data_IF_949998993385
#
_entry.id   IF_949998993385
#
_cell.length_a   1.000
_cell.length_b   1.000
_cell.length_c   1.000
_cell.angle_alpha   90.00
_cell.angle_beta   90.00
_cell.angle_gamma   90.00
#
_symmetry.space_group_name_H-M   'P 1'
#
loop_
_entity.id
_entity.type
_entity.pdbx_description
1 polymer ?
#
# COMPACT_ATOMS: atom_id res chain seq x y z
N UNK A 1 9.46 -53.03 31.18
CA UNK A 1 9.48 -52.38 29.93
C UNK A 1 8.33 -51.72 30.24
N UNK A 2 8.38 -50.26 30.57
CA UNK A 2 7.59 -49.25 30.29
C UNK A 2 8.00 -48.22 29.31
N UNK A 3 7.15 -47.79 27.96
CA UNK A 3 7.30 -47.45 27.00
C UNK A 3 6.27 -45.83 27.41
N UNK A 4 7.04 -44.89 27.72
CA UNK A 4 6.90 -43.09 27.99
C UNK A 4 6.53 -43.09 26.81
N UNK A 5 5.53 -42.98 26.20
CA UNK A 5 5.13 -42.47 25.02
C UNK A 5 4.75 -40.99 25.06
N UNK A 6 5.66 -40.00 24.84
CA UNK A 6 5.84 -38.41 25.02
C UNK A 6 4.86 -38.32 23.78
N UNK A 7 3.70 -37.75 24.03
CA UNK A 7 2.34 -37.55 22.93
C UNK A 7 2.94 -36.05 23.14
N UNK A 8 3.83 -35.80 21.99
CA UNK A 8 4.66 -34.28 21.84
C UNK A 8 3.09 -33.63 20.97
N UNK A 9 2.12 -33.32 21.76
CA UNK A 9 0.83 -32.26 21.36
C UNK A 9 1.64 -31.37 20.57
N UNK A 10 2.12 -31.45 18.96
CA UNK A 10 1.89 -30.44 18.00
C UNK A 10 0.71 -29.45 18.09
N UNK A 11 0.67 -28.31 18.79
CA UNK A 11 -0.15 -27.54 18.55
C UNK A 11 -0.22 -26.78 17.37
N UNK A 12 -1.25 -27.33 16.67
CA UNK A 12 -1.49 -26.61 15.17
C UNK A 12 -1.73 -25.25 15.71
N UNK A 13 -0.40 -24.62 15.74
CA UNK A 13 0.13 -22.97 15.46
C UNK A 13 -0.72 -22.79 14.06
N UNK A 14 -2.28 -22.93 14.20
CA UNK A 14 -2.60 -22.02 13.16
C UNK A 14 -2.31 -20.85 12.42
N UNK A 15 -1.48 -20.81 11.89
CA UNK A 15 -0.69 -19.71 11.18
C UNK A 15 -1.70 -17.91 11.62
N UNK A 16 -1.05 -17.73 12.39
CA UNK A 16 -2.03 -16.54 13.03
C UNK A 16 -1.50 -15.14 11.92
N UNK A 17 -2.36 -15.18 10.99
CA UNK A 17 -2.77 -14.40 10.18
C UNK A 17 -2.41 -12.50 10.78
N UNK A 18 -2.81 -12.48 12.05
CA UNK A 18 -2.96 -10.87 12.75
C UNK A 18 -1.74 -10.63 13.36
N UNK A 19 -0.62 -9.67 13.55
CA UNK A 19 0.24 -9.20 14.28
C UNK A 19 -0.44 -9.24 15.93
N UNK A 20 0.77 -9.85 16.49
CA UNK A 20 0.26 -9.53 18.10
C UNK A 20 0.32 -7.94 18.33
N UNK A 21 -0.26 -7.80 19.65
CA UNK A 21 -0.01 -6.18 20.54
C UNK A 21 0.77 -6.03 20.35
N UNK A 22 2.12 -6.31 21.00
CA UNK A 22 3.21 -6.06 20.82
C UNK A 22 3.88 -5.76 19.79
N UNK A 23 3.37 -6.52 18.35
CA UNK A 23 3.81 -6.18 17.42
C UNK A 23 3.22 -5.37 16.52
N UNK A 24 2.43 -5.44 17.50
CA UNK A 24 1.45 -3.60 16.66
C UNK A 24 2.21 -2.29 17.21
N UNK A 25 2.40 -2.74 18.63
CA UNK A 25 3.47 -1.19 19.30
C UNK A 25 4.67 -0.93 18.61
N UNK A 26 5.70 -2.50 18.10
CA UNK A 26 6.45 -2.32 17.52
C UNK A 26 6.37 -0.90 16.35
N UNK A 27 5.02 -1.75 15.40
CA UNK A 27 4.68 -1.29 14.02
C UNK A 27 4.32 0.17 14.19
N UNK A 28 3.51 1.00 15.12
CA UNK A 28 3.48 1.88 15.33
C UNK A 28 4.41 2.72 16.16
N UNK A 29 5.31 2.49 16.73
CA UNK A 29 6.54 3.48 17.34
C UNK A 29 7.83 3.21 15.75
N UNK A 30 7.65 2.52 15.08
CA UNK A 30 9.19 2.35 14.17
C UNK A 30 8.42 2.67 12.51
N UNK A 31 6.93 2.87 11.76
CA UNK A 31 6.35 3.13 10.86
C UNK A 31 7.16 4.51 11.05
N UNK A 32 7.49 4.86 9.28
CA UNK A 32 7.57 6.00 8.86
C UNK A 32 9.05 6.95 8.93
N UNK A 33 9.54 6.27 9.81
CA UNK A 33 11.33 6.58 10.25
C UNK A 33 12.15 6.62 9.87
N UNK A 34 12.12 6.16 8.42
CA UNK A 34 13.48 6.00 7.27
C UNK A 34 13.76 6.52 6.03
N UNK A 35 13.00 8.18 6.60
CA UNK A 35 12.77 8.73 5.23
C UNK A 35 14.25 9.89 5.65
N UNK A 36 15.38 9.46 5.38
CA UNK A 36 16.69 10.88 4.70
C UNK A 36 16.14 11.98 3.79
N UNK A 37 15.70 13.20 4.48
CA UNK A 37 15.48 14.40 3.01
C UNK A 37 16.87 14.46 2.41
N UNK A 38 17.60 13.48 1.74
CA UNK A 38 18.44 13.73 0.38
C UNK A 38 18.19 13.12 -0.83
N UNK A 39 18.50 14.58 -1.05
CA UNK A 39 18.38 14.33 -2.85
C UNK A 39 17.89 13.67 -3.52
N UNK A 40 16.83 14.32 -4.89
CA UNK A 40 16.30 13.69 -5.91
C UNK A 40 16.56 12.92 -6.53
N UNK A 41 17.86 12.75 -6.64
CA UNK A 41 18.29 12.42 -7.97
C UNK A 41 18.99 10.44 -7.13
N UNK A 42 18.98 10.33 -5.63
CA UNK A 42 19.01 9.38 -4.74
C UNK A 42 18.17 8.26 -3.89
N UNK A 43 16.92 9.55 -4.65
CA UNK A 43 15.66 9.23 -3.55
C UNK A 43 15.09 8.29 -3.66
N UNK A 44 15.52 7.94 -4.43
CA UNK A 44 14.13 6.40 -4.80
C UNK A 44 14.44 4.99 -3.45
N UNK A 45 15.87 5.60 -2.91
CA UNK A 45 16.15 4.61 -1.82
C UNK A 45 15.29 4.76 -0.30
N UNK A 46 14.89 5.89 -0.37
CA UNK A 46 14.36 6.28 1.08
C UNK A 46 13.06 6.14 1.12
N UNK A 47 12.20 5.61 0.32
CA UNK A 47 10.93 4.60 0.19
C UNK A 47 10.91 3.41 0.78
N UNK A 48 11.36 2.89 1.08
CA UNK A 48 11.97 1.13 2.14
C UNK A 48 10.40 0.80 2.38
N UNK A 49 9.12 1.15 2.47
CA UNK A 49 7.78 0.60 2.40
C UNK A 49 7.15 0.15 1.31
N UNK A 50 7.96 0.80 0.18
CA UNK A 50 6.92 0.54 -1.02
C UNK A 50 7.85 -0.52 -1.82
N UNK A 51 6.94 -1.33 -2.52
CA UNK A 51 7.27 -2.73 -3.47
C UNK A 51 6.02 -2.62 -4.75
N UNK A 52 7.13 -3.13 -5.95
CA UNK A 52 6.62 -3.57 -6.83
C UNK A 52 5.64 -5.29 -6.88
N UNK A 53 4.44 -5.54 -6.26
CA UNK A 53 3.74 -6.71 -6.27
C UNK A 53 3.67 -6.95 -8.01
N UNK A 54 4.12 -8.03 -8.37
CA UNK A 54 3.62 -9.08 -9.78
C UNK A 54 2.57 -9.62 -9.47
N UNK A 55 1.83 -9.89 -10.48
CA UNK A 55 0.62 -10.68 -10.61
C UNK A 55 0.84 -11.39 -11.85
N UNK A 56 0.70 -12.43 -11.66
CA UNK A 56 0.66 -13.45 -13.19
C UNK A 56 -0.75 -13.94 -13.20
N UNK A 57 -1.13 -13.77 -14.69
CA UNK A 57 -2.44 -14.26 -14.95
C UNK A 57 -2.86 -14.87 -16.06
N UNK A 58 -3.86 -15.61 -16.92
CA UNK A 58 -4.18 -15.84 -18.10
C UNK A 58 -5.20 -15.45 -18.42
N UNK A 59 -4.61 -14.83 -19.95
CA UNK A 59 -6.12 -14.29 -21.10
C UNK A 59 -5.98 -15.16 -21.81
N UNK A 60 -7.37 -16.03 -21.94
CA UNK A 60 -7.50 -16.19 -23.58
C UNK A 60 -7.17 -15.29 -25.02
N UNK A 61 -5.88 -16.02 -25.60
CA UNK A 61 -5.74 -15.52 -26.92
C UNK A 61 -5.66 -16.50 -27.94
N UNK A 62 -7.03 -16.12 -28.53
CA UNK A 62 -7.08 -16.95 -30.21
C UNK A 62 -7.64 -18.48 -29.29
N UNK A 63 -7.83 -18.92 -28.31
CA UNK A 63 -8.67 -20.31 -28.08
C UNK A 63 -7.74 -20.60 -26.97
N UNK A 64 -6.22 -19.72 -26.75
CA UNK A 64 -4.89 -20.48 -25.70
C UNK A 64 -4.74 -19.44 -25.09
N UNK A 65 -4.67 -20.53 -23.29
CA UNK A 65 -4.48 -19.68 -22.39
C UNK A 65 -2.85 -18.95 -22.21
N UNK A 66 -2.83 -17.76 -22.60
CA UNK A 66 -1.48 -16.88 -22.65
C UNK A 66 -1.00 -15.96 -21.67
N UNK A 67 -0.38 -16.37 -20.84
CA UNK A 67 0.24 -15.77 -19.92
C UNK A 67 1.04 -14.27 -19.81
N UNK A 68 -0.22 -13.61 -18.73
CA UNK A 68 0.04 -12.34 -18.72
C UNK A 68 0.80 -11.68 -17.15
N UNK A 69 1.65 -11.11 -17.27
CA UNK A 69 2.56 -10.52 -16.18
C UNK A 69 2.05 -9.28 -15.72
N UNK A 70 1.44 -8.75 -14.86
CA UNK A 70 1.32 -7.29 -14.99
C UNK A 70 1.85 -6.80 -13.32
N UNK A 71 2.15 -5.86 -12.97
CA UNK A 71 2.69 -4.50 -11.39
C UNK A 71 1.60 -4.02 -11.07
N UNK A 72 1.99 -4.21 -10.12
CA UNK A 72 1.05 -2.86 -9.14
C UNK A 72 1.98 -2.63 -7.41
N UNK A 73 1.67 -1.32 -7.70
CA UNK A 73 2.23 -0.84 -6.68
C UNK A 73 1.23 -1.15 -4.96
N UNK A 74 2.51 -1.65 -4.04
CA UNK A 74 2.20 -2.25 -2.40
C UNK A 74 2.71 -1.50 -1.56
N UNK A 75 2.11 -1.48 -0.37
CA UNK A 75 2.99 -0.35 0.85
C UNK A 75 2.69 -1.99 1.92
N UNK A 76 4.29 -1.79 2.26
CA UNK A 76 4.20 -2.76 3.55
C UNK A 76 3.65 -1.92 4.52
N UNK A 77 2.92 -2.01 5.47
CA UNK A 77 2.23 -1.70 6.48
C UNK A 77 2.58 -2.43 7.95
N UNK A 78 3.14 -3.63 7.73
CA UNK A 78 4.02 -4.53 8.88
C UNK A 78 4.82 -5.33 8.27
N UNK A 79 5.89 -6.19 8.81
CA UNK A 79 6.52 -6.83 8.22
C UNK A 79 5.76 -8.94 7.93
N UNK A 80 4.05 -8.53 8.21
CA UNK A 80 3.56 -9.53 7.41
C UNK A 80 2.34 -9.00 6.34
N UNK A 81 2.73 -7.92 6.21
CA UNK A 81 1.46 -7.27 5.32
C UNK A 81 1.83 -6.43 4.32
N UNK A 82 1.34 -6.68 3.35
CA UNK A 82 1.04 -5.30 2.34
C UNK A 82 -0.31 -5.17 1.68
N UNK A 83 -0.38 -3.70 1.44
CA UNK A 83 -1.58 -3.23 1.54
C UNK A 83 -1.07 -2.77 -0.36
N UNK A 84 -2.41 -2.81 -0.80
CA UNK A 84 -2.64 -2.48 -2.70
C UNK A 84 -3.24 -2.32 -2.90
N UNK A 85 -3.90 -1.72 -3.98
CA UNK A 85 -5.41 -0.90 -4.73
C UNK A 85 -5.54 -2.40 -5.19
N UNK A 86 -6.90 -3.14 -5.78
CA UNK A 86 -7.11 -4.01 -6.64
C UNK A 86 -8.84 -3.55 -7.70
N UNK A 87 -9.19 -3.75 -8.71
CA UNK A 87 -10.45 -3.55 -8.88
C UNK A 87 -11.17 -5.30 -8.93
N UNK A 88 -12.50 -5.04 -7.77
CA UNK A 88 -13.35 -5.88 -8.12
C UNK A 88 -13.50 -6.31 -9.44
N UNK A 89 -13.18 -7.05 -9.94
CA UNK A 89 -14.10 -8.19 -11.13
C UNK A 89 -15.38 -8.69 -10.82
N UNK A 90 -16.21 -9.10 -11.85
CA UNK A 90 -17.32 -9.80 -11.37
C UNK A 90 -17.16 -11.07 -11.37
N UNK A 91 -16.06 -11.70 -11.48
CA UNK A 91 -15.28 -13.15 -11.60
C UNK A 91 -14.36 -13.38 -10.30
N UNK A 92 -14.34 -13.07 -9.14
CA UNK A 92 -14.04 -13.33 -7.79
C UNK A 92 -13.01 -14.56 -7.84
N UNK A 93 -13.14 -15.66 -8.87
CA UNK A 93 -12.49 -17.13 -8.69
C UNK A 93 -11.22 -17.53 -9.35
N UNK A 94 -10.96 -15.58 -10.05
CA UNK A 94 -9.62 -15.85 -11.20
C UNK A 94 -8.43 -14.99 -9.87
N UNK A 95 -9.00 -14.66 -8.66
CA UNK A 95 -7.90 -14.27 -7.75
C UNK A 95 -7.19 -15.27 -7.34
N UNK A 96 -7.50 -16.94 -7.37
CA UNK A 96 -6.76 -18.02 -6.64
C UNK A 96 -5.39 -18.06 -7.84
N UNK A 97 -5.36 -17.87 -8.91
CA UNK A 97 -4.66 -18.10 -10.12
C UNK A 97 -3.20 -17.06 -10.25
N UNK A 98 -3.35 -16.03 -9.37
CA UNK A 98 -2.37 -15.14 -9.40
C UNK A 98 -1.16 -15.56 -8.71
N UNK A 99 -0.15 -15.92 -9.60
CA UNK A 99 1.20 -15.94 -9.30
C UNK A 99 1.60 -14.76 -8.06
N UNK A 100 2.28 -14.65 -7.32
CA UNK A 100 2.46 -12.83 -6.86
C UNK A 100 3.94 -12.98 -6.42
N UNK A 101 4.76 -12.03 -6.60
CA UNK A 101 6.22 -11.73 -5.95
C UNK A 101 5.98 -10.61 -5.68
N UNK A 102 7.27 -9.71 -4.65
CA UNK A 102 7.23 -8.85 -4.82
C UNK A 102 9.03 -8.38 -4.92
N UNK A 103 9.26 -7.11 -5.22
CA UNK A 103 10.87 -6.51 -5.31
C UNK A 103 10.86 -5.05 -4.65
N UNK A 104 11.66 -4.93 -3.90
CA UNK A 104 12.31 -3.83 -3.59
C UNK A 104 12.89 -3.17 -4.57
N UNK A 105 12.64 -1.63 -4.66
CA UNK A 105 12.42 -0.60 -5.99
C UNK A 105 13.46 -0.14 -6.68
N UNK A 106 14.74 -1.21 -6.72
CA UNK A 106 16.11 -0.89 -7.22
C UNK A 106 15.85 -1.89 -8.85
N UNK A 107 15.07 -2.49 -9.12
CA UNK A 107 15.32 -3.42 -10.71
C UNK A 107 13.96 -2.97 -11.33
N UNK A 108 14.55 -2.68 -12.46
CA UNK A 108 13.44 -3.05 -13.99
C UNK A 108 12.15 -4.29 -13.69
N UNK A 109 11.13 -3.91 -14.00
CA UNK A 109 9.91 -5.18 -14.12
C UNK A 109 10.54 -6.17 -15.14
N UNK A 110 10.43 -7.28 -14.27
CA UNK A 110 11.45 -8.82 -15.10
C UNK A 110 9.93 -9.81 -15.26
N UNK A 111 9.02 -10.00 -16.25
CA UNK A 111 7.51 -10.31 -16.19
C UNK A 111 8.59 -11.98 -16.83
N UNK A 112 9.55 -12.38 -16.73
CA UNK A 112 10.19 -13.60 -17.09
C UNK A 112 10.61 -14.52 -15.46
N UNK A 113 10.55 -13.58 -14.71
CA UNK A 113 11.13 -13.93 -13.53
C UNK A 113 10.57 -15.21 -13.16
N UNK A 114 10.63 -16.18 -12.17
CA UNK A 114 10.09 -17.10 -11.30
C UNK A 114 9.37 -16.60 -10.15
N UNK A 115 8.09 -16.85 -10.01
CA UNK A 115 7.51 -16.82 -8.93
C UNK A 115 7.57 -17.86 -7.33
N UNK A 116 7.28 -17.09 -6.48
CA UNK A 116 7.65 -18.06 -5.27
C UNK A 116 6.54 -18.25 -4.60
N UNK A 117 5.50 -17.43 -4.83
CA UNK A 117 4.16 -17.62 -3.89
C UNK A 117 4.18 -16.89 -2.29
N UNK A 118 4.57 -15.89 -2.01
CA UNK A 118 5.16 -15.83 -0.66
C UNK A 118 3.84 -15.24 -0.05
N UNK A 119 2.63 -15.57 -0.23
CA UNK A 119 1.64 -15.56 0.69
C UNK A 119 0.68 -16.29 0.86
N UNK A 120 0.53 -16.28 2.20
CA UNK A 120 -0.23 -16.80 3.21
C UNK A 120 -2.01 -16.85 3.03
N UNK A 121 -2.75 -15.79 2.80
CA UNK A 121 -3.90 -15.21 2.97
C UNK A 121 -4.09 -13.53 2.21
N UNK A 122 -5.38 -13.60 1.78
CA UNK A 122 -5.35 -12.42 0.40
C UNK A 122 -6.93 -11.63 0.98
N UNK A 123 -6.87 -10.44 1.50
CA UNK A 123 -8.07 -9.87 1.68
C UNK A 123 -8.45 -8.68 1.24
N UNK A 124 -9.36 -8.91 0.79
CA UNK A 124 -10.21 -7.45 -0.15
C UNK A 124 -11.24 -6.95 0.98
N UNK A 125 -10.52 -5.63 2.15
CA UNK A 125 -11.47 -4.85 2.69
C UNK A 125 -12.94 -4.09 1.92
N UNK A 126 -13.87 -4.95 3.09
CA UNK A 126 -15.32 -4.92 2.25
C UNK A 126 -16.07 -5.57 1.46
N UNK A 127 -15.07 -6.68 0.75
CA UNK A 127 -15.35 -7.03 -0.18
C UNK A 127 -15.63 -6.78 -1.27
N UNK A 128 -16.55 -8.03 -2.25
CA UNK A 128 -16.45 -7.02 -3.52
C UNK A 128 -18.17 -7.02 -3.85
N UNK A 129 -18.98 -6.54 -3.00
CA UNK A 129 -20.43 -6.85 -3.49
C UNK A 129 -20.51 -5.94 -5.11
N UNK A 130 -19.78 -4.90 -5.00
CA UNK A 130 -20.14 -4.43 -6.22
C UNK A 130 -18.82 -4.60 -7.45
N UNK A 131 -18.79 -4.85 -8.80
CA UNK A 131 -18.22 -5.32 -9.45
C UNK A 131 -17.50 -3.42 -9.84
N UNK A 132 -16.39 -3.27 -10.57
CA UNK A 132 -15.96 -2.20 -10.95
C UNK A 132 -15.70 -1.06 -9.98
N UNK A 133 -15.56 -1.45 -8.47
CA UNK A 133 -14.95 -0.59 -7.34
C UNK A 133 -13.93 -1.48 -7.44
N UNK A 134 -12.84 0.11 -7.14
CA UNK A 134 -11.54 -0.44 -6.42
C UNK A 134 -11.66 -0.43 -4.81
N UNK A 135 -10.87 -0.92 -4.55
CA UNK A 135 -10.68 -1.55 -3.35
C UNK A 135 -9.47 -1.83 -2.82
N UNK A 136 -8.90 -1.96 -1.44
CA UNK A 136 -8.11 -2.21 -0.93
C UNK A 136 -7.86 -3.44 -0.59
N UNK A 137 -6.60 -4.02 -0.96
CA UNK A 137 -6.69 -5.49 -0.72
C UNK A 137 -5.02 -5.51 0.19
N UNK A 138 -5.65 -6.23 0.77
CA UNK A 138 -3.96 -6.93 2.22
C UNK A 138 -3.91 -8.25 1.59
N UNK A 139 -2.18 -8.22 1.45
CA UNK A 139 -1.57 -9.14 1.00
C UNK A 139 -1.24 -10.15 2.05
N UNK A 140 -0.98 -11.28 3.20
CA UNK A 140 -0.73 -11.60 3.87
C UNK A 140 0.52 -12.59 3.74
N UNK A 141 1.27 -12.14 4.33
CA UNK A 141 3.03 -12.85 3.87
C UNK A 141 3.35 -14.26 4.25
N UNK A 142 3.50 -15.35 4.35
CA UNK A 142 3.95 -16.67 4.31
C UNK A 142 5.27 -16.45 5.37
N UNK A 143 6.21 -15.35 5.18
CA UNK A 143 6.87 -15.60 5.98
C UNK A 143 7.40 -13.87 6.46
N UNK A 144 7.31 -13.50 7.72
CA UNK A 144 7.72 -11.97 8.31
C UNK A 144 8.65 -11.27 7.16
N UNK A 145 8.44 -10.55 6.85
CA UNK A 145 9.74 -9.54 6.35
C UNK A 145 11.00 -9.29 7.32
N UNK A 146 12.49 -9.23 7.05
CA UNK A 146 13.08 -8.29 8.21
C UNK A 146 13.51 -6.91 7.87
N UNK A 147 12.98 -6.23 8.65
CA UNK A 147 13.24 -5.01 8.53
C UNK A 147 14.58 -4.55 9.09
N UNK A 148 14.76 -3.36 7.70
CA UNK A 148 16.21 -3.24 7.84
C UNK A 148 16.26 -1.84 7.21
N UNK A 149 17.50 -0.98 6.72
CA UNK A 149 17.82 0.71 6.28
C UNK A 149 16.68 0.35 4.43
N UNK A 150 17.05 -0.75 3.70
CA UNK A 150 16.52 -1.08 2.48
C UNK A 150 14.29 -1.24 2.69
N UNK A 151 14.05 -1.78 3.64
CA UNK A 151 12.50 -2.46 4.14
C UNK A 151 12.39 -1.93 5.23
N UNK A 152 11.26 -0.86 5.26
CA UNK A 152 10.31 -0.22 6.45
C UNK A 152 9.02 -0.34 6.32
N UNK A 153 8.29 0.04 6.90
CA UNK A 153 7.25 0.50 7.08
C UNK A 153 6.43 1.70 6.84
N UNK A 154 5.32 1.76 6.30
CA UNK A 154 4.38 2.84 6.12
C UNK A 154 3.57 3.38 7.27
N UNK A 155 3.30 4.19 7.80
CA UNK A 155 2.11 4.48 8.64
C UNK A 155 1.09 4.98 7.95
N UNK A 156 -0.11 4.44 8.82
CA UNK A 156 -1.27 4.53 8.01
C UNK A 156 -2.17 5.98 8.64
N UNK A 157 -2.74 6.82 7.40
CA UNK A 157 -3.28 7.81 8.40
C UNK A 157 -4.60 7.68 9.35
N UNK A 158 -4.51 7.84 10.34
CA UNK A 158 -5.18 8.14 11.82
C UNK A 158 -6.32 9.24 11.60
N UNK A 159 -6.23 9.93 10.51
CA UNK A 159 -7.32 11.04 10.12
C UNK A 159 -7.96 11.54 8.80
N UNK A 160 -8.94 11.53 8.53
CA UNK A 160 -9.51 11.84 7.26
C UNK A 160 -9.32 13.32 6.87
N UNK A 161 -9.37 13.85 8.04
CA UNK A 161 -8.76 15.35 7.77
C UNK A 161 -7.09 15.54 6.94
N UNK A 162 -6.18 14.52 6.85
CA UNK A 162 -4.90 14.62 6.87
C UNK A 162 -4.07 14.61 5.30
N UNK A 163 -5.65 14.00 4.45
CA UNK A 163 -6.04 14.81 3.13
C UNK A 163 -5.97 15.79 2.75
N UNK A 164 -6.83 16.23 3.43
CA UNK A 164 -7.44 18.32 3.28
C UNK A 164 -6.02 19.02 3.98
N UNK A 165 -5.34 18.58 4.67
CA UNK A 165 -4.44 18.82 5.49
C UNK A 165 -3.04 19.59 5.05
N UNK A 166 -2.83 18.95 4.23
CA UNK A 166 -1.28 18.48 3.86
C UNK A 166 -1.08 18.70 2.28
N UNK A 167 -0.63 19.99 1.71
CA UNK A 167 -0.26 20.42 0.35
C UNK A 167 0.70 19.52 -0.34
N UNK A 168 1.74 18.92 0.41
CA UNK A 168 2.96 18.70 0.03
C UNK A 168 2.90 16.89 -0.05
N UNK A 169 2.01 16.20 -0.61
CA UNK A 169 1.82 14.65 -0.97
C UNK A 169 2.34 14.31 -1.95
N UNK A 170 3.11 13.07 -1.83
CA UNK A 170 3.67 12.29 -2.82
C UNK A 170 2.95 10.92 -3.35
N UNK A 171 2.60 11.32 -4.85
CA UNK A 171 1.93 9.91 -4.90
C UNK A 171 3.01 9.42 -6.14
N UNK A 172 3.06 7.50 -5.30
CA UNK A 172 3.86 6.56 -6.12
C UNK A 172 3.36 6.02 -7.11
N UNK A 173 4.06 5.76 -7.99
CA UNK A 173 3.25 4.86 -9.00
C UNK A 173 4.43 4.01 -9.95
N UNK A 174 4.13 3.64 -10.90
CA UNK A 174 4.79 2.70 -11.83
C UNK A 174 4.71 3.17 -13.57
N UNK A 175 5.68 3.74 -13.85
CA UNK A 175 5.89 4.16 -15.33
C UNK A 175 5.27 2.90 -16.29
N UNK A 176 5.26 3.62 -18.04
CA UNK A 176 4.76 2.56 -18.93
C UNK A 176 6.19 1.31 -18.75
N UNK A 177 7.40 1.94 -18.37
CA UNK A 177 8.70 0.97 -18.42
C UNK A 177 8.79 0.40 -17.79
N UNK A 178 7.84 -0.11 -17.00
CA UNK A 178 7.90 -0.72 -15.35
C UNK A 178 9.20 -0.16 -14.40
N UNK A 179 8.80 1.16 -13.91
CA UNK A 179 9.98 2.16 -13.20
C UNK A 179 8.85 2.45 -12.05
N UNK A 180 9.12 2.13 -10.86
CA UNK A 180 8.77 3.15 -9.87
C UNK A 180 8.98 4.71 -10.18
N UNK A 181 7.74 5.48 -10.31
CA UNK A 181 8.24 7.04 -9.97
C UNK A 181 7.17 7.61 -8.87
N UNK A 182 7.42 8.97 -9.06
CA UNK A 182 6.49 9.37 -7.89
C UNK A 182 6.18 11.04 -8.47
N UNK A 183 5.36 11.58 -8.13
CA UNK A 183 4.77 12.60 -8.73
C UNK A 183 3.97 13.98 -7.03
N UNK A 184 4.00 14.86 -6.93
CA UNK A 184 3.71 15.67 -6.18
C UNK A 184 2.32 15.91 -6.45
N UNK A 185 1.62 16.35 -5.62
CA UNK A 185 0.07 16.45 -5.77
C UNK A 185 -0.41 17.13 -4.52
N UNK A 186 -1.29 17.91 -5.09
CA UNK A 186 -2.36 18.66 -4.19
C UNK A 186 -3.74 18.02 -3.68
N UNK A 187 -4.35 18.44 -2.49
CA UNK A 187 -5.65 18.16 -2.31
C UNK A 187 -6.41 18.89 -2.75
N UNK A 188 -7.62 18.42 -3.59
CA UNK A 188 -8.82 19.59 -4.10
C UNK A 188 -10.50 18.81 -3.95
N UNK A 189 -11.25 19.36 -3.99
CA UNK A 189 -12.46 19.12 -3.51
C UNK A 189 -12.85 17.78 -4.67
N UNK A 190 -13.41 17.17 -4.09
CA UNK A 190 -14.16 16.11 -4.94
C UNK A 190 -15.83 16.09 -5.05
N UNK A 191 -15.94 15.68 -6.21
CA UNK A 191 -17.47 15.42 -6.47
C UNK A 191 -18.27 14.22 -6.17
N UNK A 192 -17.52 13.19 -5.39
CA UNK A 192 -18.32 11.89 -5.20
C UNK A 192 -18.22 11.72 -3.28
N UNK A 193 -18.70 10.78 -3.09
CA UNK A 193 -19.45 10.21 -1.92
C UNK A 193 -17.59 9.75 -1.09
N UNK A 194 -18.03 10.23 0.24
CA UNK A 194 -17.19 9.15 0.78
C UNK A 194 -17.38 7.79 0.44
N UNK A 195 -16.27 6.86 0.47
CA UNK A 195 -14.60 7.29 1.32
C UNK A 195 -13.60 7.74 0.31
N UNK A 196 -14.04 8.59 -0.82
CA UNK A 196 -13.17 8.84 -1.55
C UNK A 196 -12.75 10.14 -1.64
N UNK A 197 -11.29 10.77 -1.97
CA UNK A 197 -10.49 11.64 -2.08
C UNK A 197 -10.06 12.07 -3.54
N UNK A 198 -9.86 13.46 -3.51
CA UNK A 198 -9.29 13.48 -4.64
C UNK A 198 -8.15 14.80 -4.76
N UNK A 199 -7.11 14.34 -5.64
CA UNK A 199 -5.62 14.90 -5.87
C UNK A 199 -5.78 16.04 -7.03
N UNK A 200 -4.78 16.28 -7.39
CA UNK A 200 -4.20 16.91 -8.76
C UNK A 200 -2.81 17.12 -8.49
N UNK A 201 -1.99 16.96 -9.75
CA UNK A 201 -0.83 17.01 -9.55
C UNK A 201 -0.02 18.38 -9.55
N UNK A 202 0.95 18.56 -9.09
CA UNK A 202 1.60 20.20 -9.22
C UNK A 202 1.55 20.23 -10.19
N UNK A 203 2.51 19.63 -11.13
CA UNK A 203 2.77 20.10 -12.54
C UNK A 203 1.64 19.22 -13.63
N UNK A 204 0.80 19.93 -14.52
CA UNK A 204 0.02 19.45 -15.84
C UNK A 204 0.57 18.08 -16.38
N UNK A 205 1.90 18.34 -16.45
CA UNK A 205 2.65 17.14 -16.91
C UNK A 205 3.14 15.70 -16.69
N UNK A 206 2.22 16.16 -14.94
CA UNK A 206 3.13 14.90 -14.07
C UNK A 206 1.95 14.49 -13.49
N UNK A 207 0.71 13.98 -14.02
CA UNK A 207 -0.35 13.54 -13.86
C UNK A 207 -0.12 12.00 -13.48
N UNK A 208 -0.40 11.43 -12.85
CA UNK A 208 -0.35 9.44 -12.20
C UNK A 208 -1.77 9.54 -13.53
N UNK A 209 -1.64 8.66 -14.95
CA UNK A 209 -2.47 8.08 -15.93
C UNK A 209 -2.72 7.16 -15.96
N UNK A 210 -4.30 6.30 -16.31
CA UNK A 210 -4.34 4.99 -16.11
C UNK A 210 -3.39 3.66 -16.33
N UNK A 211 -2.14 4.55 -17.40
CA UNK A 211 -1.08 3.59 -17.90
C UNK A 211 -0.16 3.60 -16.65
N UNK A 212 -0.04 4.23 -15.77
CA UNK A 212 0.17 4.09 -14.25
C UNK A 212 -0.17 3.68 -13.54
N UNK A 213 -0.04 2.13 -13.13
CA UNK A 213 -0.74 1.38 -12.50
C UNK A 213 -0.24 1.69 -11.00
N UNK A 214 -1.84 2.08 -10.48
CA UNK A 214 -1.53 1.76 -8.34
C UNK A 214 -1.12 2.71 -7.82
N UNK A 215 -0.97 4.20 -7.71
CA UNK A 215 -0.79 4.83 -7.17
C UNK A 215 -0.88 4.91 -5.38
N UNK A 216 -0.29 5.06 -4.56
CA UNK A 216 -0.45 5.57 -2.95
C UNK A 216 0.05 6.84 -2.66
N UNK A 217 -0.96 7.41 -2.14
CA UNK A 217 -0.52 8.75 -1.55
C UNK A 217 0.22 8.75 0.11
N UNK A 218 1.37 9.71 0.01
CA UNK A 218 1.86 9.86 1.58
C UNK A 218 1.87 11.29 1.68
N UNK A 219 2.29 11.21 3.29
CA UNK A 219 2.58 12.69 3.44
C UNK A 219 3.25 12.80 4.74
N UNK A 220 3.92 13.27 5.12
CA UNK A 220 4.56 13.78 6.11
C UNK A 220 3.76 13.60 7.34
N UNK A 221 3.09 13.08 8.24
CA UNK A 221 2.56 13.54 9.11
C UNK A 221 3.27 12.90 10.92
N UNK A 222 3.05 14.43 11.28
CA UNK A 222 4.06 14.23 13.00
C UNK A 222 5.69 13.41 12.84
N UNK A 223 6.25 13.84 11.63
CA UNK A 223 7.80 13.43 11.27
C UNK A 223 7.78 12.28 10.41
N UNK A 224 6.33 11.64 10.55
CA UNK A 224 6.80 10.07 9.65
C UNK A 224 5.86 10.28 8.28
N UNK A 225 6.25 9.15 7.62
CA UNK A 225 5.67 9.07 6.33
C UNK A 225 4.45 8.37 6.79
N UNK A 226 3.27 8.95 6.00
CA UNK A 226 2.07 8.46 6.41
C UNK A 226 0.91 8.16 5.11
N UNK A 227 0.17 7.00 5.00
CA UNK A 227 0.15 6.48 3.47
C UNK A 227 -1.32 7.26 4.52
N UNK A 228 -1.23 8.38 2.98
CA UNK A 228 -2.90 8.80 3.06
C UNK A 228 -4.45 8.21 2.37
N UNK A 229 -3.57 7.59 1.03
CA UNK A 229 -4.67 7.71 -0.06
C UNK A 229 -4.22 6.06 -0.95
N UNK A 230 -5.20 5.20 -1.62
CA UNK A 230 -4.98 4.59 -2.70
C UNK A 230 -5.73 4.85 -3.56
N UNK A 231 -4.89 4.99 -5.06
CA UNK A 231 -5.15 5.24 -6.35
C UNK A 231 -7.04 4.65 -6.71
N UNK A 232 -7.78 5.10 -7.12
CA UNK A 232 -9.05 4.76 -7.53
C UNK A 232 -9.01 5.12 -9.31
N UNK A 233 -8.83 5.78 -9.62
CA UNK A 233 -9.37 6.62 -10.88
C UNK A 233 -8.66 7.74 -11.17
N UNK A 234 -8.30 7.93 -12.64
CA UNK A 234 -7.14 9.32 -12.81
C UNK A 234 -7.62 9.63 -14.42
N UNK A 235 -7.21 10.42 -15.27
CA UNK A 235 -7.28 10.49 -16.19
C UNK A 235 -6.54 9.51 -17.16
N UNK A 236 -7.71 9.48 -18.25
CA UNK A 236 -7.20 8.33 -19.30
C UNK A 236 -6.30 8.33 -20.21
N UNK A 237 -6.54 9.49 -20.53
CA UNK A 237 -5.16 10.25 -21.30
C UNK A 237 -4.09 10.54 -20.65
N UNK A 238 -3.28 10.15 -21.06
CA UNK A 238 -1.79 10.56 -20.57
C UNK A 238 -1.20 11.90 -21.67
N UNK A 239 -1.74 12.13 -22.41
CA UNK A 239 -1.49 12.94 -23.40
C UNK A 239 -2.55 14.27 -23.24
N UNK A 240 -1.91 15.28 -22.76
CA UNK A 240 -2.63 16.29 -22.78
C UNK A 240 -4.14 16.74 -23.32
N UNK A 241 -4.79 16.80 -22.49
CA UNK A 241 -6.08 17.20 -23.35
C UNK A 241 -5.99 18.86 -22.58
N UNK A 242 -6.25 19.83 -23.19
CA UNK A 242 -6.11 21.43 -22.91
C UNK A 242 -7.19 21.59 -22.51
N UNK A 243 -8.37 20.67 -21.83
CA UNK A 243 -9.40 21.01 -21.20
C UNK A 243 -9.54 20.67 -20.51
N UNK A 244 -9.06 20.42 -19.51
CA UNK A 244 -8.90 20.49 -17.83
C UNK A 244 -8.20 20.06 -16.75
N UNK A 245 -8.09 20.45 -15.77
CA UNK A 245 -7.15 20.00 -14.59
C UNK A 245 -7.69 18.66 -14.13
N UNK A 246 -6.61 17.75 -14.03
CA UNK A 246 -6.70 16.29 -14.28
C UNK A 246 -6.42 15.57 -12.48
N UNK A 247 -7.97 15.66 -12.68
CA UNK A 247 -7.80 15.16 -11.21
C UNK A 247 -7.73 13.57 -10.88
N UNK A 248 -7.35 13.06 -9.92
CA UNK A 248 -7.04 12.22 -9.48
C UNK A 248 -7.75 11.80 -8.10
N UNK A 249 -8.71 10.48 -8.58
CA UNK A 249 -9.66 10.14 -7.31
C UNK A 249 -8.49 8.91 -6.14
N UNK A 250 -8.90 9.29 -5.31
CA UNK A 250 -8.25 8.13 -4.26
C UNK A 250 -8.98 7.35 -3.56
N UNK A 251 -9.33 6.10 -2.54
CA UNK A 251 -9.70 5.81 -1.36
C UNK A 251 -8.77 6.38 -0.12
N UNK A 252 -9.67 7.09 1.02
CA UNK A 252 -9.17 7.52 1.98
C UNK A 252 -8.66 6.75 3.11
N UNK A 253 -7.45 6.20 3.28
CA UNK A 253 -6.84 5.10 3.88
C UNK A 253 -7.52 5.20 5.50
N UNK A 254 -7.47 6.33 6.25
CA UNK A 254 -7.98 6.55 7.49
C UNK A 254 -9.66 6.20 7.51
N UNK A 255 -10.37 5.87 6.61
CA UNK A 255 -11.85 5.19 6.47
C UNK A 255 -11.48 3.75 5.73
N UNK A 256 -10.42 3.39 6.39
CA UNK A 256 -10.55 1.41 6.42
C UNK A 256 -9.58 1.48 7.84
N UNK A 257 -9.80 2.15 8.61
CA UNK A 257 -8.52 1.66 9.65
C UNK A 257 -9.00 0.71 10.51
N UNK A 258 -10.31 0.37 10.80
CA UNK A 258 -11.07 -0.76 11.93
C UNK A 258 -10.81 -2.13 11.15
N UNK A 259 -10.88 -2.01 9.67
CA UNK A 259 -10.91 -2.73 8.81
C UNK A 259 -9.61 -3.43 8.80
N UNK A 260 -8.63 -2.67 8.29
CA UNK A 260 -7.21 -3.06 8.19
C UNK A 260 -7.06 -3.53 9.41
N UNK A 261 -7.44 -3.13 10.58
CA UNK A 261 -7.36 -3.76 12.47
C UNK A 261 -7.68 -5.43 12.60
N UNK A 262 -9.14 -5.08 12.26
CA UNK A 262 -9.49 -6.34 12.00
C UNK A 262 -9.10 -7.39 11.16
N UNK A 263 -7.99 -7.01 10.09
CA UNK A 263 -7.97 -8.17 9.10
C UNK A 263 -6.09 -8.17 9.72
N UNK A 264 -5.36 -7.35 10.14
CA UNK A 264 -4.21 -7.46 10.32
C UNK A 264 -3.72 -7.50 11.46
N UNK A 265 -3.98 -6.87 12.37
CA UNK A 265 -3.80 -6.65 14.14
C UNK A 265 -3.07 -5.42 13.64
N UNK A 266 -2.41 -4.60 12.53
CA UNK A 266 -2.60 -3.14 12.10
C UNK A 266 -3.12 -2.32 12.81
N UNK A 267 -3.11 -1.22 14.12
CA UNK A 267 -4.27 -0.77 14.72
C UNK A 267 -3.83 0.62 15.18
N UNK A 268 -4.17 1.23 14.93
CA UNK A 268 -3.73 3.14 14.78
C UNK A 268 -4.12 3.50 16.15
N UNK A 269 -3.19 3.47 17.49
CA UNK A 269 -3.49 4.08 18.59
C UNK A 269 -3.57 5.50 18.49
N UNK A 270 -5.19 5.93 18.98
CA UNK A 270 -5.57 7.39 18.82
C UNK A 270 -4.64 8.05 20.29
N UNK A 271 -4.88 7.05 21.10
CA UNK A 271 -4.01 8.33 22.29
C UNK A 271 -2.82 8.71 22.13
N UNK A 272 -1.74 8.25 21.50
CA UNK A 272 -0.41 8.63 21.41
C UNK A 272 -0.15 9.99 20.99
N UNK A 273 -1.36 11.01 20.17
CA UNK A 273 -1.15 12.12 19.61
C UNK A 273 -1.36 13.25 20.81
N UNK A 274 -1.54 12.69 21.97
CA UNK A 274 -1.85 13.69 22.98
C UNK A 274 -0.61 13.71 24.06
N UNK A 275 0.61 13.27 23.45
CA UNK A 275 1.98 13.29 24.50
C UNK A 275 3.07 14.26 23.85
N UNK A 276 3.00 14.82 23.22
CA UNK A 276 4.13 16.49 23.44
C UNK A 276 3.97 17.29 23.38
N UNK A 277 3.49 18.35 24.85
CA UNK A 277 3.14 19.61 25.00
C UNK A 277 4.18 19.60 25.78
N UNK A 278 4.94 19.33 24.84
CA UNK A 278 6.61 19.79 26.00
C UNK A 278 6.73 21.58 26.77
N UNK A 279 5.86 21.74 27.59
CA UNK A 279 6.30 22.95 28.53
C UNK A 279 7.74 23.33 28.54
N UNK A 280 7.73 24.14 27.67
CA UNK A 280 9.33 24.51 27.73
C UNK A 280 9.22 25.87 29.12
N UNK A 281 10.01 24.93 30.05
CA UNK A 281 9.87 26.26 31.02
C UNK A 281 10.85 27.06 30.61
N UNK A 282 10.48 28.63 30.88
CA UNK A 282 11.25 29.63 31.11
C UNK A 282 12.00 29.43 32.52
N UNK A 283 13.53 29.33 32.28
CA UNK A 283 13.99 29.61 33.12
C UNK A 283 14.86 31.20 32.86
N UNK A 284 14.51 32.20 33.87
CA UNK A 284 15.17 33.44 33.76
C UNK A 284 14.53 34.46 32.91
#
# INVERSE_FOLDING_TARGET
MKFLVIFCSFLLFGACTKITAEENDFVQKTCGLNVTKQDPITERKNYTFFVAVYFRTHFMHRGEPTPYTYTMPGVIISPKHIAIQKYCESNHRQLLKFDFDFILIDKKFDAARKFVDPFSKITILFGCSNANHVKMMILTLKKPLQLNKDVGLACLSNSTKNWLGIYDQLVFGADVSGFMTYKDYFPVACAGDTPLVCGRAAFFEDGICNKDTGGCSFAEVNKRMTLLGIFVSGTIDCAFSSAGITRSVFLNVARYTEEICNATGVCINLDSTKLVTTTSGSKE
#
